data_IF_807484143354
#
_entry.id   IF_807484143354
#
_cell.length_a   1.000
_cell.length_b   1.000
_cell.length_c   1.000
_cell.angle_alpha   90.00
_cell.angle_beta   90.00
_cell.angle_gamma   90.00
#
_symmetry.space_group_name_H-M   'P 1'
#
loop_
_entity.id
_entity.type
_entity.pdbx_description
1 polymer ?
#
# COMPACT_ATOMS: atom_id res chain seq x y z
N UNK A 1 -1.46 7.59 -25.79
CA UNK A 1 -3.18 7.84 -25.73
C UNK A 1 -3.24 8.49 -24.72
N UNK A 2 -5.08 8.48 -24.60
CA UNK A 2 -5.73 9.09 -23.48
C UNK A 2 -5.87 8.92 -22.70
N UNK A 3 -5.87 9.46 -21.15
CA UNK A 3 -6.30 8.76 -19.83
C UNK A 3 -7.36 9.75 -19.11
N UNK A 4 -7.84 8.86 -18.50
CA UNK A 4 -8.70 9.70 -17.44
C UNK A 4 -8.07 9.40 -16.09
N UNK A 5 -7.96 10.53 -15.54
CA UNK A 5 -7.12 9.83 -13.49
C UNK A 5 -7.75 10.84 -13.08
N UNK A 6 -8.90 9.44 -11.72
CA UNK A 6 -9.61 9.87 -11.25
C UNK A 6 -8.72 9.95 -9.81
N UNK A 7 -8.78 10.71 -8.33
CA UNK A 7 -8.34 10.84 -7.72
C UNK A 7 -6.75 10.99 -7.48
N UNK A 8 -6.47 12.60 -7.49
CA UNK A 8 -4.92 13.33 -7.26
C UNK A 8 -4.35 13.67 -6.10
N UNK A 9 -4.46 13.12 -5.22
CA UNK A 9 -3.69 12.78 -3.79
C UNK A 9 -2.71 12.31 -4.59
N UNK A 10 -1.37 12.50 -3.49
CA UNK A 10 -0.17 11.79 -3.64
C UNK A 10 0.57 11.08 -4.87
N UNK A 11 -0.10 10.17 -4.51
CA UNK A 11 0.50 8.98 -5.93
C UNK A 11 -0.19 9.43 -7.13
N UNK A 12 -1.72 9.84 -6.63
CA UNK A 12 -2.80 9.64 -8.62
C UNK A 12 -2.01 11.26 -9.06
N UNK A 13 -1.50 12.04 -8.33
CA UNK A 13 -1.28 12.88 -9.26
C UNK A 13 0.52 13.07 -9.68
N UNK A 14 1.13 12.00 -8.73
CA UNK A 14 2.33 11.71 -9.07
C UNK A 14 2.66 11.11 -10.46
N UNK A 15 1.66 9.94 -10.48
CA UNK A 15 0.88 9.02 -11.83
C UNK A 15 0.71 10.01 -13.10
N UNK A 16 0.00 10.37 -13.09
CA UNK A 16 -0.73 11.84 -14.05
C UNK A 16 0.33 12.34 -14.35
N UNK A 17 1.58 12.93 -13.50
CA UNK A 17 2.78 13.53 -14.31
C UNK A 17 3.75 12.99 -15.09
N UNK A 18 3.96 11.67 -14.31
CA UNK A 18 4.86 10.68 -15.12
C UNK A 18 4.02 10.39 -16.37
N UNK A 19 2.97 9.76 -16.60
CA UNK A 19 2.21 9.46 -17.70
C UNK A 19 2.35 10.22 -18.71
N UNK A 20 1.99 11.57 -18.38
CA UNK A 20 1.98 13.18 -19.04
C UNK A 20 3.57 12.95 -19.62
N UNK A 21 4.52 13.20 -18.34
CA UNK A 21 6.22 13.33 -19.21
C UNK A 21 6.50 11.90 -20.51
N UNK A 22 5.33 11.16 -20.16
CA UNK A 22 5.78 9.99 -21.21
C UNK A 22 5.24 10.45 -22.97
N UNK A 23 4.53 11.28 -22.67
CA UNK A 23 3.71 12.12 -24.08
C UNK A 23 2.36 11.59 -24.02
N UNK A 24 1.77 11.18 -23.18
CA UNK A 24 0.07 10.92 -23.42
C UNK A 24 -0.84 11.88 -23.13
N UNK A 25 -1.88 11.86 -23.43
CA UNK A 25 -2.39 13.29 -22.31
C UNK A 25 -3.45 12.77 -21.33
N UNK A 26 -3.32 13.11 -20.68
CA UNK A 26 -4.00 12.88 -18.78
C UNK A 26 -4.82 14.01 -18.77
N UNK A 27 -6.14 13.66 -18.60
CA UNK A 27 -7.14 14.34 -18.17
C UNK A 27 -7.52 14.08 -16.06
N UNK A 28 -6.95 14.86 -15.61
CA UNK A 28 -7.37 14.43 -14.11
C UNK A 28 -8.32 14.98 -13.26
N UNK A 29 -9.30 13.54 -12.63
CA UNK A 29 -10.14 14.62 -11.56
C UNK A 29 -9.99 14.03 -10.18
N UNK A 30 -10.24 15.50 -9.34
CA UNK A 30 -9.98 15.18 -7.87
C UNK A 30 -11.31 16.11 -7.50
N UNK A 31 -11.63 15.69 -5.72
CA UNK A 31 -12.45 16.69 -5.26
C UNK A 31 -12.20 17.61 -5.08
N UNK A 32 -10.74 18.41 -4.38
CA UNK A 32 -10.25 19.41 -4.92
C UNK A 32 -9.63 19.92 -6.14
N UNK A 33 -10.27 20.89 -6.53
CA UNK A 33 -9.96 21.71 -7.50
C UNK A 33 -9.22 22.34 -8.07
N UNK A 34 -8.37 22.24 -6.95
CA UNK A 34 -6.77 23.41 -7.18
C UNK A 34 -5.84 21.87 -8.06
N UNK A 35 -5.78 20.93 -7.73
CA UNK A 35 -5.23 19.71 -8.56
C UNK A 35 -5.49 19.43 -10.08
N UNK A 36 -7.16 19.77 -10.16
CA UNK A 36 -7.80 18.82 -10.99
C UNK A 36 -7.67 19.65 -12.34
N UNK A 37 -7.92 18.45 -13.37
CA UNK A 37 -8.23 19.47 -14.92
C UNK A 37 -9.43 19.59 -15.30
N UNK A 38 -10.25 18.27 -14.36
CA UNK A 38 -11.93 18.48 -14.81
C UNK A 38 -12.87 19.18 -13.60
N UNK A 39 -13.70 19.81 -13.57
CA UNK A 39 -14.95 19.75 -12.79
C UNK A 39 -15.94 18.83 -12.02
N UNK A 40 -15.95 17.54 -12.81
CA UNK A 40 -16.82 16.44 -12.43
C UNK A 40 -16.06 15.14 -13.20
N UNK A 41 -16.79 13.84 -12.33
CA UNK A 41 -16.04 12.55 -13.79
C UNK A 41 -16.96 12.80 -14.61
N UNK A 42 -18.12 13.35 -14.96
CA UNK A 42 -18.86 13.69 -16.39
C UNK A 42 -18.32 14.41 -17.14
N UNK A 43 -17.75 15.27 -16.86
CA UNK A 43 -16.41 16.28 -17.39
C UNK A 43 -15.31 15.85 -18.04
N UNK A 44 -14.56 15.03 -16.62
CA UNK A 44 -13.62 14.00 -17.47
C UNK A 44 -13.46 13.55 -18.30
N UNK A 45 -15.01 12.11 -18.54
CA UNK A 45 -15.32 11.23 -19.65
C UNK A 45 -15.60 12.33 -20.63
N UNK A 46 -16.60 13.11 -20.66
CA UNK A 46 -16.76 14.10 -21.89
C UNK A 46 -15.49 14.89 -22.71
N UNK A 47 -13.81 14.83 -22.16
CA UNK A 47 -12.95 15.15 -22.62
C UNK A 47 -12.03 14.36 -23.39
N UNK A 48 -12.49 12.92 -22.70
CA UNK A 48 -12.17 11.47 -23.34
C UNK A 48 -12.16 11.00 -24.69
N UNK A 49 -11.66 10.66 -26.04
CA UNK A 49 -11.78 10.01 -26.68
C UNK A 49 -11.96 8.67 -26.32
N UNK A 50 -13.15 8.27 -27.19
CA UNK A 50 -13.71 6.28 -26.88
C UNK A 50 -13.05 5.78 -28.17
N UNK A 51 -12.64 4.51 -27.63
CA UNK A 51 -13.21 3.78 -26.80
C UNK A 51 -12.03 4.64 -25.35
N UNK A 52 -12.70 5.03 -24.13
CA UNK A 52 -11.93 5.51 -22.61
C UNK A 52 -11.25 4.65 -22.22
N UNK A 53 -9.95 5.23 -21.63
CA UNK A 53 -9.44 4.31 -20.45
C UNK A 53 -9.58 5.44 -18.88
N UNK A 54 -9.91 5.20 -18.25
CA UNK A 54 -10.03 5.69 -16.95
C UNK A 54 -9.44 4.43 -15.76
N UNK A 55 -8.53 5.54 -14.93
CA UNK A 55 -7.82 4.82 -13.84
C UNK A 55 -8.27 5.34 -12.70
N UNK A 56 -8.34 4.77 -11.44
CA UNK A 56 -8.76 4.86 -10.10
C UNK A 56 -8.20 4.67 -9.21
N UNK A 57 -7.71 6.17 -8.64
CA UNK A 57 -6.71 6.44 -7.36
C UNK A 57 -7.19 6.73 -6.43
N UNK A 58 -8.31 5.97 -5.88
CA UNK A 58 -9.39 6.60 -4.65
C UNK A 58 -9.13 5.85 -3.47
N UNK A 59 -9.49 6.38 -2.11
CA UNK A 59 -9.42 5.25 -1.21
C UNK A 59 -10.15 3.87 -1.22
N UNK A 60 -9.40 2.86 -1.11
CA UNK A 60 -10.64 1.27 -1.11
C UNK A 60 -11.25 1.45 -0.31
N UNK A 61 -12.30 0.41 -0.80
CA UNK A 61 -13.96 0.21 -0.21
C UNK A 61 -14.86 1.34 -0.91
N UNK A 62 -15.29 1.83 -0.56
CA UNK A 62 -16.79 3.00 -0.59
C UNK A 62 -16.02 3.89 -1.67
N UNK A 63 -15.47 4.78 -1.22
CA UNK A 63 -15.06 5.47 -2.29
C UNK A 63 -14.68 5.11 -3.61
N UNK A 64 -14.12 3.91 -3.82
CA UNK A 64 -13.59 3.19 -4.93
C UNK A 64 -15.13 2.90 -5.34
N UNK A 65 -15.62 1.91 -4.80
CA UNK A 65 -17.43 1.28 -5.30
C UNK A 65 -17.71 2.47 -6.02
N UNK A 66 -18.50 3.73 -5.17
CA UNK A 66 -18.66 4.91 -5.52
C UNK A 66 -18.34 4.99 -7.14
N UNK A 67 -17.26 5.62 -7.06
CA UNK A 67 -16.30 5.84 -8.03
C UNK A 67 -16.77 4.82 -9.50
N UNK A 68 -16.61 3.55 -9.59
CA UNK A 68 -16.45 2.53 -10.49
C UNK A 68 -18.00 2.50 -11.13
N UNK A 69 -18.89 2.52 -9.98
CA UNK A 69 -20.50 2.85 -10.33
C UNK A 69 -20.96 3.99 -10.55
N UNK A 70 -20.53 4.87 -11.00
CA UNK A 70 -20.47 6.08 -11.16
C UNK A 70 -19.96 6.22 -12.87
N UNK A 71 -18.77 5.52 -12.54
CA UNK A 71 -18.24 5.46 -13.90
C UNK A 71 -18.68 4.64 -14.78
N UNK A 72 -19.70 3.69 -14.44
CA UNK A 72 -20.29 2.88 -15.18
C UNK A 72 -21.78 3.64 -15.51
N UNK A 73 -21.98 4.49 -15.21
CA UNK A 73 -23.32 5.43 -15.76
C UNK A 73 -23.02 6.23 -16.86
N UNK A 74 -21.13 6.45 -17.01
CA UNK A 74 -21.17 7.61 -18.11
C UNK A 74 -20.10 7.46 -18.99
N UNK A 75 -19.59 5.70 -18.88
CA UNK A 75 -18.59 5.12 -19.77
C UNK A 75 -19.78 4.29 -20.88
N UNK A 76 -18.99 4.22 -22.02
CA UNK A 76 -20.21 3.22 -22.97
C UNK A 76 -19.63 2.20 -23.20
N UNK A 77 -20.15 0.67 -23.78
CA UNK A 77 -19.49 -0.36 -24.11
C UNK A 77 -18.30 -0.06 -24.98
N UNK A 78 -17.21 -0.97 -24.51
CA UNK A 78 -15.81 -1.36 -25.31
C UNK A 78 -15.06 -0.08 -24.13
N UNK A 79 -15.57 0.90 -23.53
CA UNK A 79 -14.49 1.61 -22.78
C UNK A 79 -13.99 0.61 -21.22
N UNK A 80 -12.92 1.18 -20.62
CA UNK A 80 -11.76 0.59 -19.40
C UNK A 80 -11.69 1.46 -18.58
N UNK A 81 -12.19 0.50 -17.40
CA UNK A 81 -12.03 0.80 -16.06
C UNK A 81 -10.67 0.30 -15.51
N UNK A 82 -9.73 0.95 -14.97
CA UNK A 82 -8.55 0.59 -14.25
C UNK A 82 -8.57 1.23 -12.52
N UNK A 83 -8.72 -0.21 -11.53
CA UNK A 83 -8.30 0.53 -10.39
C UNK A 83 -6.90 -0.07 -9.81
N UNK A 84 -6.29 1.13 -9.79
CA UNK A 84 -4.68 1.36 -8.76
C UNK A 84 -4.74 1.26 -7.36
N UNK A 85 -6.33 1.35 -6.84
CA UNK A 85 -5.67 1.84 -5.69
C UNK A 85 -5.13 0.54 -4.42
N UNK A 86 -5.49 0.59 -3.51
CA UNK A 86 -5.39 -0.68 -2.49
C UNK A 86 -6.42 -0.96 -2.07
N UNK A 87 -7.72 -1.39 -3.76
CA UNK A 87 -8.47 -2.07 -2.86
C UNK A 87 -8.55 -3.82 -2.47
N UNK A 88 -9.41 -4.15 -1.64
CA UNK A 88 -9.23 -5.90 -1.19
C UNK A 88 -9.81 -6.06 -2.54
N UNK A 89 -8.74 -7.51 -3.04
CA UNK A 89 -9.28 -8.04 -3.97
C UNK A 89 -10.56 -8.46 -4.50
N UNK A 90 -11.41 -8.93 -3.20
CA UNK A 90 -13.06 -9.08 -3.20
C UNK A 90 -13.29 -8.29 -3.76
N UNK A 91 -13.57 -7.09 -3.50
CA UNK A 91 -14.29 -6.04 -4.21
C UNK A 91 -14.06 -6.19 -6.01
N UNK A 92 -13.01 -6.50 -6.55
CA UNK A 92 -12.34 -6.08 -7.91
C UNK A 92 -13.59 -7.32 -9.02
N UNK A 93 -13.74 -8.36 -8.15
CA UNK A 93 -14.85 -9.13 -8.78
C UNK A 93 -16.20 -8.37 -8.65
N UNK A 94 -16.62 -7.98 -7.91
CA UNK A 94 -17.97 -6.75 -7.96
C UNK A 94 -17.76 -5.94 -8.81
N UNK A 95 -16.68 -5.17 -8.80
CA UNK A 95 -16.86 -4.04 -9.96
C UNK A 95 -16.43 -4.44 -11.01
N UNK A 96 -15.74 -5.68 -11.71
CA UNK A 96 -16.08 -6.04 -12.79
C UNK A 96 -17.25 -6.33 -13.46
N UNK A 97 -17.74 -7.29 -12.36
CA UNK A 97 -19.28 -8.17 -13.20
C UNK A 97 -20.47 -6.22 -12.85
N UNK A 98 -20.33 -5.30 -12.15
CA UNK A 98 -20.84 -4.19 -12.59
C UNK A 98 -20.98 -3.54 -13.98
N UNK A 99 -20.00 -3.43 -14.35
CA UNK A 99 -18.83 -3.38 -15.27
C UNK A 99 -19.18 -3.79 -16.58
N UNK A 100 -18.87 -5.11 -16.53
CA UNK A 100 -19.17 -6.36 -17.76
C UNK A 100 -20.98 -6.56 -17.99
N UNK A 101 -21.76 -5.76 -16.79
CA UNK A 101 -23.29 -5.70 -17.10
C UNK A 101 -23.44 -4.63 -18.48
N UNK A 102 -22.58 -3.69 -18.68
CA UNK A 102 -22.46 -2.73 -19.30
C UNK A 102 -22.12 -2.59 -20.99
N UNK A 103 -20.88 -3.63 -20.79
CA UNK A 103 -20.26 -3.68 -21.88
C UNK A 103 -18.53 -3.14 -21.57
N UNK A 104 -18.28 -2.53 -20.55
CA UNK A 104 -17.54 -2.13 -20.15
C UNK A 104 -16.09 -3.00 -19.18
N UNK A 105 -14.83 -2.88 -19.37
CA UNK A 105 -13.79 -4.08 -19.09
C UNK A 105 -13.31 -2.78 -17.73
N UNK A 106 -12.69 -3.83 -16.83
CA UNK A 106 -12.05 -3.66 -15.73
C UNK A 106 -10.77 -3.97 -15.86
N UNK A 107 -9.89 -3.73 -15.08
CA UNK A 107 -8.62 -3.97 -14.49
C UNK A 107 -7.99 -3.87 -13.14
N UNK A 108 -8.04 -4.30 -12.20
CA UNK A 108 -7.34 -4.64 -10.81
C UNK A 108 -5.70 -4.65 -11.08
N UNK A 109 -5.22 -3.39 -10.37
CA UNK A 109 -3.72 -2.90 -10.59
C UNK A 109 -3.10 -2.77 -8.93
N UNK A 110 -2.15 -3.40 -8.47
CA UNK A 110 -1.52 -3.49 -7.72
C UNK A 110 -0.69 -2.74 -8.05
N UNK A 111 -0.19 -1.32 -7.34
CA UNK A 111 1.04 -0.51 -7.67
C UNK A 111 2.21 -0.10 -6.40
N UNK A 112 3.06 -0.43 -6.68
CA UNK A 112 3.93 -0.11 -5.95
C UNK A 112 5.59 0.57 -5.99
N UNK A 113 5.75 1.68 -5.18
CA UNK A 113 6.59 2.34 -5.04
C UNK A 113 6.69 3.89 -4.60
N UNK A 114 6.05 3.80 -3.96
CA UNK A 114 5.17 5.17 -3.20
C UNK A 114 5.58 6.54 -3.94
N UNK A 115 6.21 7.21 -3.04
CA UNK A 115 6.19 8.65 -3.41
C UNK A 115 7.50 8.99 -4.48
N UNK A 116 8.60 8.20 -4.61
CA UNK A 116 9.08 8.09 -5.75
C UNK A 116 9.13 7.49 -6.76
N UNK A 117 8.14 6.76 -6.80
CA UNK A 117 7.35 5.66 -8.32
C UNK A 117 7.74 7.17 -9.17
N UNK A 118 7.35 8.57 -9.71
CA UNK A 118 7.22 9.74 -9.81
C UNK A 118 8.45 9.35 -10.65
N UNK A 119 9.93 9.34 -10.27
CA UNK A 119 10.94 9.41 -10.37
C UNK A 119 11.58 8.05 -11.20
N UNK A 120 11.13 7.22 -10.32
CA UNK A 120 12.29 5.68 -10.26
C UNK A 120 10.81 4.15 -11.30
N UNK A 121 9.92 5.18 -10.90
CA UNK A 121 8.70 4.27 -11.63
C UNK A 121 7.92 3.28 -10.56
N UNK A 122 6.63 2.62 -11.17
CA UNK A 122 5.94 1.62 -10.49
C UNK A 122 5.96 0.60 -10.69
N UNK A 123 5.60 -0.99 -9.49
CA UNK A 123 5.74 -1.42 -9.63
C UNK A 123 4.46 -2.10 -10.31
N UNK A 124 3.83 -2.43 -11.17
CA UNK A 124 2.76 -3.10 -11.51
C UNK A 124 2.53 -4.61 -11.29
N UNK A 125 1.54 -4.86 -10.55
CA UNK A 125 0.73 -6.21 -10.93
C UNK A 125 -0.61 -6.18 -11.37
N UNK A 126 -0.87 -6.33 -12.31
CA UNK A 126 -2.32 -6.85 -13.17
C UNK A 126 -3.47 -7.50 -13.46
N UNK A 127 -4.08 -7.55 -12.67
CA UNK A 127 -5.04 -8.32 -13.05
C UNK A 127 -6.43 -8.36 -13.81
N UNK A 128 -6.86 -9.43 -14.76
CA UNK A 128 -8.12 -8.83 -15.85
C UNK A 128 -7.90 -9.34 -17.00
N UNK A 129 -8.44 -9.76 -18.11
CA UNK A 129 -8.87 -9.69 -19.38
C UNK A 129 -7.09 -9.41 -20.46
N UNK A 130 -6.41 -10.33 -20.84
CA UNK A 130 -5.57 -10.04 -21.65
C UNK A 130 -5.64 -8.83 -22.93
N UNK A 131 -6.97 -8.72 -23.54
CA UNK A 131 -6.91 -7.86 -24.39
C UNK A 131 -7.24 -6.57 -23.92
N UNK A 132 -7.57 -6.14 -22.45
CA UNK A 132 -8.13 -4.94 -21.76
C UNK A 132 -6.31 -4.91 -21.17
N UNK A 133 -5.29 -5.82 -20.98
CA UNK A 133 -3.93 -5.31 -20.68
C UNK A 133 -3.21 -4.79 -21.84
N UNK A 134 -3.26 -5.87 -22.98
CA UNK A 134 -2.79 -5.24 -24.19
C UNK A 134 -3.06 -3.98 -24.39
N UNK A 135 -4.18 -3.57 -24.20
CA UNK A 135 -4.72 -1.84 -24.83
C UNK A 135 -4.03 -0.78 -23.64
N UNK A 136 -4.17 -1.32 -22.67
CA UNK A 136 -3.45 -0.33 -21.11
C UNK A 136 -2.12 -0.15 -21.28
N UNK A 137 -1.13 -1.26 -22.18
CA UNK A 137 0.01 -1.76 -22.10
C UNK A 137 0.75 -0.02 -22.29
N UNK A 138 0.69 0.79 -23.11
CA UNK A 138 1.14 1.82 -23.15
C UNK A 138 1.26 3.00 -21.47
N UNK A 139 -0.11 2.71 -20.94
CA UNK A 139 0.06 3.53 -19.71
C UNK A 139 0.77 2.71 -18.78
N UNK A 140 0.95 1.27 -19.11
CA UNK A 140 1.63 0.11 -18.12
C UNK A 140 3.48 0.78 -18.03
N UNK A 141 3.50 0.74 -19.14
CA UNK A 141 5.41 1.37 -19.97
C UNK A 141 5.54 2.40 -19.61
N UNK A 142 4.74 3.40 -19.58
CA UNK A 142 4.56 4.84 -19.11
C UNK A 142 4.82 4.71 -17.20
N UNK A 143 4.18 4.41 -16.63
CA UNK A 143 4.41 3.80 -15.43
C UNK A 143 5.52 3.29 -14.67
N UNK A 144 6.00 1.81 -15.22
CA UNK A 144 7.06 1.26 -14.99
C UNK A 144 8.50 1.77 -14.89
N UNK A 145 9.23 0.90 -13.69
CA UNK A 145 10.52 1.73 -14.02
C UNK A 145 11.11 1.21 -15.64
N UNK A 146 12.57 2.09 -15.83
CA UNK A 146 13.19 1.99 -16.87
C UNK A 146 13.60 0.09 -16.76
N UNK A 147 13.89 0.13 -17.91
CA UNK A 147 14.39 -1.48 -18.26
C UNK A 147 13.64 -2.57 -19.15
N UNK A 148 13.77 -4.14 -19.27
CA UNK A 148 13.05 -4.73 -19.41
C UNK A 148 11.60 -4.62 -18.82
N UNK A 149 10.57 -4.96 -19.29
CA UNK A 149 9.39 -4.81 -18.82
C UNK A 149 8.70 -5.49 -17.56
N UNK A 150 9.39 -6.73 -17.96
CA UNK A 150 9.44 -7.70 -16.75
C UNK A 150 9.90 -7.70 -15.55
N UNK A 151 10.73 -6.93 -15.32
CA UNK A 151 11.52 -6.75 -14.08
C UNK A 151 10.39 -5.58 -13.01
N UNK A 152 9.40 -4.74 -14.26
CA UNK A 152 8.99 -3.58 -13.47
C UNK A 152 7.19 -3.98 -13.57
N UNK A 153 6.79 -4.95 -14.55
CA UNK A 153 5.09 -5.16 -15.02
C UNK A 153 4.91 -6.75 -14.81
N UNK A 154 3.81 -7.09 -14.39
CA UNK A 154 3.76 -8.55 -14.69
C UNK A 154 1.95 -8.83 -14.88
N UNK A 155 1.45 -9.34 -15.72
CA UNK A 155 -0.10 -9.68 -16.03
C UNK A 155 -0.20 -10.59 -15.08
N UNK A 156 -0.68 -10.43 -13.79
CA UNK A 156 -0.72 -11.33 -12.73
C UNK A 156 -1.68 -12.58 -12.79
N UNK A 157 -2.54 -12.83 -13.83
CA UNK A 157 -3.94 -13.34 -13.64
C UNK A 157 -5.18 -12.87 -14.28
N UNK A 158 -6.27 -13.22 -13.97
CA UNK A 158 -7.86 -12.78 -13.91
C UNK A 158 -7.82 -11.40 -13.04
N UNK A 159 -8.92 -11.07 -13.07
CA UNK A 159 -9.52 -10.24 -12.10
C UNK A 159 -9.56 -10.32 -10.85
N UNK A 160 -8.99 -9.45 -10.00
CA UNK A 160 -8.62 -10.08 -8.50
C UNK A 160 -6.86 -10.09 -8.35
N UNK A 161 -6.57 -10.50 -9.56
CA UNK A 161 -5.18 -11.34 -9.07
C UNK A 161 -4.06 -10.07 -9.04
N UNK A 162 -4.04 -8.81 -9.42
CA UNK A 162 -3.10 -8.08 -9.52
C UNK A 162 -2.99 -7.32 -7.86
N UNK A 163 -4.66 -7.11 -7.26
CA UNK A 163 -4.40 -6.36 -5.92
C UNK A 163 -3.85 -7.62 -5.29
N UNK A 164 -4.63 -8.97 -5.37
CA UNK A 164 -4.12 -9.95 -4.44
C UNK A 164 -2.19 -10.57 -4.27
N UNK A 165 -2.10 -10.15 -5.76
CA UNK A 165 -0.50 -9.96 -5.71
C UNK A 165 0.12 -8.93 -4.67
N UNK A 166 0.18 -7.69 -4.62
CA UNK A 166 0.12 -6.86 -4.32
C UNK A 166 -0.25 -6.54 -2.38
N UNK A 167 -1.36 -7.14 -2.18
CA UNK A 167 -1.71 -7.62 -0.75
C UNK A 167 -0.81 -8.29 -0.79
N UNK A 168 -0.42 -9.37 -1.11
CA UNK A 168 0.85 -10.46 -0.71
C UNK A 168 2.00 -9.46 -0.43
N UNK A 169 3.03 -9.11 -1.65
CA UNK A 169 3.71 -7.91 -1.84
C UNK A 169 3.85 -6.97 0.05
N UNK A 170 2.52 -6.31 0.49
CA UNK A 170 2.63 -5.76 1.51
C UNK A 170 3.05 -6.48 2.50
N UNK A 171 2.14 -7.66 2.86
CA UNK A 171 2.66 -8.68 3.50
C UNK A 171 4.22 -9.32 4.21
N UNK A 172 4.55 -9.02 2.95
CA UNK A 172 6.61 -9.19 2.71
C UNK A 172 6.96 -8.31 3.34
N UNK A 173 6.65 -7.19 2.60
CA UNK A 173 6.73 -5.66 3.35
C UNK A 173 7.31 -5.59 4.93
N UNK A 174 5.84 -5.84 5.79
CA UNK A 174 5.54 -5.97 6.95
C UNK A 174 6.79 -6.61 7.64
N UNK A 175 7.19 -7.97 7.73
CA UNK A 175 8.05 -9.25 7.63
C UNK A 175 9.13 -8.67 7.57
N UNK A 176 9.50 -7.78 6.72
CA UNK A 176 11.27 -7.25 5.93
C UNK A 176 11.35 -5.79 7.24
N UNK A 177 10.34 -5.12 7.56
CA UNK A 177 10.29 -3.86 7.69
C UNK A 177 10.53 -4.06 9.66
N UNK A 178 9.79 -5.74 10.02
CA UNK A 178 10.09 -5.91 11.98
C UNK A 178 11.61 -6.35 11.73
N UNK A 179 11.99 -7.45 10.82
CA UNK A 179 13.37 -7.96 10.40
C UNK A 179 14.02 -6.84 11.00
N UNK A 180 14.23 -5.83 10.51
CA UNK A 180 15.32 -4.76 10.16
C UNK A 180 14.82 -4.01 12.02
N UNK A 181 13.77 -3.80 12.01
CA UNK A 181 13.39 -3.33 13.95
C UNK A 181 13.90 -3.65 14.78
N UNK A 182 13.59 -5.15 14.74
CA UNK A 182 14.45 -6.12 15.91
C UNK A 182 15.82 -6.12 15.57
N UNK A 183 16.53 -6.18 14.46
CA UNK A 183 17.83 -5.78 14.38
C UNK A 183 18.24 -4.62 14.54
N UNK A 184 17.37 -3.35 14.47
CA UNK A 184 18.16 -2.09 15.04
C UNK A 184 18.03 -1.89 16.64
N UNK A 185 17.10 -2.36 17.14
CA UNK A 185 16.90 -2.46 18.63
C UNK A 185 18.31 -3.56 19.48
N UNK A 186 18.24 -4.73 18.43
CA UNK A 186 19.62 -5.47 19.39
C UNK A 186 20.36 -4.70 19.30
N UNK A 187 21.17 -4.03 17.84
CA UNK A 187 22.46 -3.17 17.91
C UNK A 187 22.31 -2.27 19.30
N UNK A 188 21.55 -1.60 19.19
CA UNK A 188 21.22 -0.18 19.88
C UNK A 188 21.32 -0.62 21.48
N UNK A 189 20.85 -2.12 21.83
CA UNK A 189 21.41 -2.15 23.22
C UNK A 189 22.16 -3.61 23.62
N UNK A 190 23.06 -3.13 22.58
CA UNK A 190 24.92 -3.91 22.51
C UNK A 190 25.60 -3.12 22.78
N UNK A 191 26.34 -3.50 24.13
CA UNK A 191 27.40 -2.24 24.53
C UNK A 191 28.71 -2.51 23.47
N UNK A 192 29.11 -3.57 22.89
CA UNK A 192 29.99 -3.50 22.07
C UNK A 192 29.68 -2.73 20.71
N UNK A 193 28.58 -2.17 20.49
CA UNK A 193 28.28 -1.57 18.69
C UNK A 193 27.68 -0.19 19.36
N UNK A 194 28.87 0.93 18.79
CA UNK A 194 29.11 2.35 19.58
C UNK A 194 28.51 3.19 17.88
N UNK A 195 28.43 2.57 17.03
CA UNK A 195 27.37 3.39 16.19
C UNK A 195 26.79 2.87 15.01
N UNK A 196 25.43 2.91 15.60
CA UNK A 196 24.35 1.61 14.77
C UNK A 196 24.10 2.33 13.35
N UNK A 197 23.61 3.96 13.53
CA UNK A 197 23.16 4.12 11.88
C UNK A 197 24.77 3.99 10.74
N UNK A 198 25.94 4.09 11.36
CA UNK A 198 26.90 3.70 10.67
C UNK A 198 27.09 2.18 9.95
N UNK A 199 26.58 1.32 11.06
CA UNK A 199 26.64 -0.27 10.65
C UNK A 199 25.72 0.08 9.83
N UNK A 200 23.95 -0.11 9.86
CA UNK A 200 22.47 0.22 9.18
C UNK A 200 23.56 0.72 7.72
N UNK A 201 23.97 1.66 7.69
CA UNK A 201 24.73 2.26 6.41
C UNK A 201 25.44 1.91 5.70
N UNK A 202 26.47 1.06 6.59
CA UNK A 202 27.01 -0.07 5.78
C UNK A 202 26.25 -0.92 4.83
N UNK A 203 25.44 -1.41 5.75
CA UNK A 203 24.70 -2.71 4.85
C UNK A 203 23.79 -2.17 3.71
N UNK A 204 23.96 -0.85 2.88
CA UNK A 204 23.27 -0.47 2.03
C UNK A 204 23.80 -1.31 0.57
N UNK A 205 25.31 -1.46 1.17
CA UNK A 205 26.38 -1.47 0.07
C UNK A 205 26.94 -3.19 0.14
N UNK A 206 27.12 -4.27 -0.52
CA UNK A 206 27.97 -5.32 -0.38
C UNK A 206 27.41 -6.65 0.03
N UNK A 207 26.03 -6.06 1.08
CA UNK A 207 25.66 -6.95 2.13
C UNK A 207 24.79 -7.75 1.35
N UNK A 208 24.49 -8.73 2.15
CA UNK A 208 22.90 -9.87 1.63
C UNK A 208 21.60 -9.13 1.73
N UNK A 209 21.85 -8.43 3.27
CA UNK A 209 20.46 -7.98 3.34
C UNK A 209 20.07 -6.66 2.92
N UNK A 210 20.70 -6.31 1.43
CA UNK A 210 20.63 -4.67 1.00
C UNK A 210 18.82 -4.43 0.32
N UNK A 211 18.51 -3.64 0.63
CA UNK A 211 17.33 -3.30 -0.16
C UNK A 211 16.77 -1.79 0.15
N UNK A 212 15.79 -1.43 -0.89
CA UNK A 212 15.41 -0.43 -0.97
C UNK A 212 14.70 -0.02 0.36
N UNK A 213 14.22 -0.68 1.70
CA UNK A 213 13.53 -0.62 2.93
C UNK A 213 14.42 0.19 3.91
N UNK A 214 15.51 -1.11 3.54
CA UNK A 214 17.30 -0.19 4.41
C UNK A 214 17.64 0.60 4.06
N UNK A 215 17.63 1.04 2.96
CA UNK A 215 17.89 2.55 2.15
C UNK A 215 16.91 3.38 3.36
N UNK A 216 15.72 3.68 3.11
CA UNK A 216 14.91 4.38 3.54
C UNK A 216 15.23 4.36 5.01
N UNK A 217 15.37 3.46 5.89
CA UNK A 217 15.16 3.21 7.39
C UNK A 217 16.91 4.23 7.82
N UNK A 218 17.77 3.79 6.96
CA UNK A 218 19.05 5.00 6.80
C UNK A 218 18.51 6.28 6.77
N UNK A 219 17.99 6.62 5.67
CA UNK A 219 17.33 7.91 5.75
C UNK A 219 17.09 8.51 6.81
N UNK A 220 16.27 7.44 7.35
CA UNK A 220 15.18 7.90 8.58
C UNK A 220 16.29 8.30 9.71
N UNK A 221 17.15 7.74 10.01
CA UNK A 221 18.37 7.42 10.89
C UNK A 221 19.05 8.59 10.64
N UNK A 222 19.75 9.09 9.43
CA UNK A 222 20.77 10.28 8.77
C UNK A 222 19.55 11.96 9.54
N UNK A 223 18.42 11.65 9.15
CA UNK A 223 17.50 13.02 9.89
C UNK A 223 17.15 12.86 11.32
N UNK A 224 17.57 11.68 11.97
CA UNK A 224 17.33 11.34 13.70
C UNK A 224 18.01 10.08 13.72
N UNK A 225 19.24 10.09 14.32
CA UNK A 225 19.65 8.97 14.76
C UNK A 225 19.59 8.36 15.79
N UNK A 226 18.48 8.73 16.60
CA UNK A 226 17.85 8.07 17.60
C UNK A 226 16.37 7.58 17.61
N UNK A 227 15.81 8.28 16.54
CA UNK A 227 14.32 8.20 16.32
C UNK A 227 13.55 8.81 17.66
N UNK A 228 14.07 9.55 18.29
CA UNK A 228 13.51 10.57 19.34
C UNK A 228 12.70 11.45 19.13
N UNK A 229 12.15 11.97 17.34
CA UNK A 229 11.07 12.57 17.34
C UNK A 229 9.96 11.72 16.94
N UNK A 230 10.03 10.63 16.97
CA UNK A 230 8.78 10.06 16.80
C UNK A 230 8.30 9.12 18.01
N UNK A 231 7.27 8.52 17.82
CA UNK A 231 6.61 7.48 19.29
C UNK A 231 6.74 6.21 18.40
N UNK A 232 6.82 4.65 19.28
CA UNK A 232 7.17 3.49 18.93
C UNK A 232 5.58 2.84 18.68
N UNK A 233 4.19 3.77 17.93
CA UNK A 233 3.52 3.75 17.68
C UNK A 233 3.28 3.33 15.95
N UNK A 234 2.64 1.84 15.44
CA UNK A 234 2.82 1.76 14.14
C UNK A 234 1.39 1.63 13.57
N UNK A 235 1.00 1.99 12.87
CA UNK A 235 -0.44 1.85 11.92
C UNK A 235 -0.23 0.71 11.08
N UNK A 236 -1.31 -0.03 10.39
CA UNK A 236 -1.09 -0.47 9.78
C UNK A 236 -2.72 -0.30 8.23
N UNK A 237 -2.09 -0.63 7.24
CA UNK A 237 -2.92 -0.12 6.03
C UNK A 237 -4.29 -1.07 5.43
N UNK A 238 -4.49 -2.31 5.99
CA UNK A 238 -5.60 -3.59 6.25
C UNK A 238 -4.73 -4.47 5.39
N UNK A 239 -3.37 -4.30 4.04
CA UNK A 239 -3.24 -5.43 3.51
C UNK A 239 -2.69 -6.76 4.03
N UNK A 240 -1.88 -6.17 5.36
CA UNK A 240 -0.95 -6.98 6.42
C UNK A 240 -2.01 -7.85 6.96
N UNK A 241 -2.99 -7.11 7.37
CA UNK A 241 -4.36 -8.13 8.13
C UNK A 241 -4.76 -9.08 7.03
N UNK A 242 -5.68 -8.76 5.63
CA UNK A 242 -5.87 -9.50 4.90
C UNK A 242 -4.84 -10.85 4.30
N UNK A 243 -3.23 -10.18 4.44
CA UNK A 243 -2.34 -11.26 4.07
C UNK A 243 -2.61 -12.83 5.06
N UNK A 244 -2.81 -12.01 6.17
CA UNK A 244 -2.44 -13.08 7.53
C UNK A 244 -4.23 -14.31 7.26
N UNK A 245 -5.06 -13.20 7.24
CA UNK A 245 -6.83 -13.60 6.71
C UNK A 245 -6.27 -15.15 5.41
N UNK A 246 -5.89 -14.29 4.63
CA UNK A 246 -5.46 -15.47 3.30
C UNK A 246 -4.50 -16.48 3.59
N UNK A 247 -3.48 -16.36 4.70
CA UNK A 247 -2.85 -17.51 4.86
C UNK A 247 -3.80 -18.54 5.81
N UNK A 248 -4.44 -17.81 6.40
CA UNK A 248 -5.52 -18.98 7.62
C UNK A 248 -6.43 -19.20 6.33
N UNK A 249 -6.67 -18.50 5.62
CA UNK A 249 -7.91 -19.47 4.63
C UNK A 249 -7.26 -20.50 3.62
N UNK A 250 -5.93 -20.09 3.21
CA UNK A 250 -5.02 -21.67 2.14
C UNK A 250 -4.47 -22.32 3.10
N UNK A 251 -4.41 -22.23 4.61
CA UNK A 251 -3.51 -23.06 5.26
C UNK A 251 -2.19 -23.12 4.83
N UNK A 252 -1.71 -22.03 4.23
CA UNK A 252 -0.82 -21.37 4.08
C UNK A 252 0.60 -21.02 5.69
N UNK A 253 1.33 -21.59 5.98
CA UNK A 253 2.18 -20.94 7.30
C UNK A 253 2.83 -19.65 7.09
N UNK A 254 2.36 -18.88 7.46
CA UNK A 254 2.75 -17.50 7.28
C UNK A 254 3.68 -16.55 8.57
N UNK A 255 4.42 -17.63 9.66
CA UNK A 255 4.97 -16.89 10.93
C UNK A 255 5.49 -15.71 10.78
N UNK A 256 6.42 -15.53 10.02
CA UNK A 256 7.37 -13.85 10.09
C UNK A 256 6.17 -12.56 9.55
N UNK A 257 4.76 -13.33 8.38
CA UNK A 257 4.18 -11.81 8.38
C UNK A 257 3.09 -12.03 9.71
N UNK A 258 2.88 -12.79 10.28
CA UNK A 258 1.94 -13.01 11.54
C UNK A 258 2.70 -11.72 12.68
N UNK A 259 3.48 -12.62 12.90
CA UNK A 259 4.78 -11.83 14.08
C UNK A 259 4.85 -10.37 13.80
N UNK A 260 5.02 -10.04 12.75
CA UNK A 260 5.00 -8.55 12.34
C UNK A 260 3.67 -7.91 12.51
N UNK A 261 2.63 -8.41 12.23
CA UNK A 261 1.41 -7.95 12.44
C UNK A 261 0.81 -7.67 13.54
N UNK A 262 1.16 -9.03 14.83
CA UNK A 262 0.49 -9.14 16.07
C UNK A 262 1.55 -7.81 16.69
N UNK A 263 3.00 -7.70 16.08
CA UNK A 263 3.84 -6.31 17.09
C UNK A 263 3.45 -5.13 17.01
N UNK A 264 3.09 -4.81 15.68
CA UNK A 264 2.28 -4.00 15.39
C UNK A 264 1.08 -3.23 16.54
N UNK A 265 0.23 -4.41 16.60
CA UNK A 265 -0.89 -4.61 17.45
C UNK A 265 -0.16 -4.63 19.27
N UNK A 266 0.82 -5.25 19.46
CA UNK A 266 1.41 -4.50 21.02
C UNK A 266 1.84 -3.55 20.89
N UNK A 267 2.50 -2.88 19.59
CA UNK A 267 2.93 -1.50 19.95
C UNK A 267 1.89 -0.23 20.07
N UNK A 268 0.74 -0.90 19.73
CA UNK A 268 -0.71 0.13 19.96
C UNK A 268 -1.10 -0.07 21.69
N UNK A 269 -0.70 -0.91 22.47
CA UNK A 269 -0.93 -0.94 23.69
C UNK A 269 -0.15 -0.47 24.78
N UNK A 270 -0.68 0.70 25.57
CA UNK A 270 0.18 1.24 26.48
C UNK A 270 -0.01 0.89 27.52
N UNK A 271 -1.04 -0.26 27.60
CA UNK A 271 -1.19 -1.49 28.61
C UNK A 271 -1.62 -2.68 28.37
N UNK A 272 -0.96 -3.76 28.66
CA UNK A 272 -1.44 -4.79 27.78
C UNK A 272 -2.14 -5.64 28.87
N UNK A 273 -3.58 -5.96 28.51
CA UNK A 273 -4.39 -6.67 29.46
C UNK A 273 -3.72 -8.08 29.41
N UNK A 274 -3.60 -8.84 28.70
CA UNK A 274 -2.68 -10.23 28.58
C UNK A 274 -1.40 -10.38 29.63
N UNK A 275 -0.53 -9.02 29.65
CA UNK A 275 0.70 -9.14 30.50
C UNK A 275 0.06 -9.06 32.04
N UNK A 276 -0.95 -8.29 32.16
CA UNK A 276 -1.85 -8.09 33.53
C UNK A 276 -1.95 -9.74 33.37
N UNK A 277 -2.56 -9.93 33.29
CA UNK A 277 -3.55 -11.62 33.29
C UNK A 277 -2.12 -12.65 33.41
N UNK A 278 -0.64 -12.51 33.00
CA UNK A 278 -0.01 -13.36 33.25
C UNK A 278 0.81 -12.69 34.52
N UNK A 279 0.93 -11.55 34.95
CA UNK A 279 1.44 -11.09 35.93
C UNK A 279 0.86 -11.40 37.24
N UNK A 280 -0.57 -11.67 37.09
CA UNK A 280 -1.51 -11.93 38.07
C UNK A 280 -1.73 -13.10 38.35
N UNK A 281 -1.23 -14.22 37.51
CA UNK A 281 -1.43 -15.61 37.57
C UNK A 281 0.03 -16.23 38.13
N UNK A 282 0.92 -15.32 37.91
CA UNK A 282 2.29 -15.10 38.30
C UNK A 282 1.97 -15.36 39.99
N UNK A 283 1.60 -14.21 40.50
CA UNK A 283 1.12 -13.89 41.51
C UNK A 283 0.21 -14.91 42.45
N UNK A 284 -0.85 -14.93 41.96
CA UNK A 284 -1.47 -16.49 42.60
C UNK A 284 -0.68 -17.95 42.63
N UNK A 285 -0.44 -18.04 41.83
CA UNK A 285 0.86 -20.03 42.18
C UNK A 285 1.72 -19.75 42.67
N UNK A 286 2.39 -18.34 42.56
CA UNK A 286 3.82 -18.26 42.78
C UNK A 286 4.45 -17.38 43.51
N UNK A 287 3.35 -16.73 44.22
CA UNK A 287 3.98 -15.38 44.87
C UNK A 287 4.72 -14.53 44.29
N UNK A 288 4.82 -14.77 42.93
CA UNK A 288 5.82 -13.40 41.99
C UNK A 288 5.08 -11.86 42.64
N UNK A 289 6.14 -11.03 43.50
CA UNK A 289 5.73 -9.83 43.23
C UNK A 289 5.29 -8.75 41.65
N UNK A 290 4.26 -8.00 41.91
CA UNK A 290 3.57 -6.94 40.80
C UNK A 290 3.60 -6.05 41.32
N UNK A 291 3.71 -5.51 39.63
CA UNK A 291 3.48 -3.70 39.67
C UNK A 291 2.33 -3.02 40.06
N UNK A 292 1.89 -1.98 40.90
CA UNK A 292 0.62 -1.98 40.99
C UNK A 292 0.28 -0.56 40.16
N UNK A 293 -1.18 -0.81 39.25
CA UNK A 293 -1.35 0.36 38.15
C UNK A 293 -1.09 1.93 38.93
N UNK A 294 -0.67 2.60 37.94
CA UNK A 294 -0.14 3.66 38.29
C UNK A 294 -2.05 4.86 38.16
N UNK A 295 -1.71 6.12 39.03
CA UNK A 295 -2.90 6.92 38.59
C UNK A 295 -3.26 6.83 37.24
N UNK A 296 -4.25 6.74 37.05
CA UNK A 296 -5.08 6.70 35.44
C UNK A 296 -5.26 8.48 35.73
N UNK A 297 -3.92 8.72 34.01
CA UNK A 297 -4.42 10.54 34.20
C UNK A 297 -5.86 9.78 33.20
N UNK A 298 -7.02 10.65 33.24
CA UNK A 298 -8.23 10.77 32.88
C UNK A 298 -8.10 11.56 31.82
N UNK A 299 -8.92 10.65 30.88
CA UNK A 299 -9.48 11.58 29.44
C UNK A 299 -9.67 13.07 29.47
N UNK A 300 -8.49 13.32 28.67
CA UNK A 300 -8.65 15.20 28.06
C UNK A 300 -9.90 15.09 27.72
N UNK A 301 -10.91 15.99 28.09
CA UNK A 301 -11.94 16.73 27.22
C UNK A 301 -12.05 17.11 26.10
N UNK A 302 -12.78 16.34 25.53
CA UNK A 302 -13.15 17.36 24.23
C UNK A 302 -13.64 18.45 24.40
N UNK A 303 -13.48 19.43 24.26
CA UNK A 303 -14.55 20.66 23.88
C UNK A 303 -13.96 21.49 22.68
#
# INVERSE_FOLDING_TARGET
MQLGLVGLGKMGFNMRERVRAAGHEVVGYDRNAQVSDSSSLADLVGKLAAPRVVWVMVPAGEPTRQTVAELGDLLAEGDLVIDGGNSRYTDDKVNADLLAAKGIGYLDVGVSGGVWGKENGYGLMVGGDEAHVERALPIFDALRPEGPREEGFAHAGKVGAGHYAKMVHNGIEYGLMQAYAEGFELLDAADEVTDVPAVLKAWTRGTVVRSWLLDLLVKALEEDPGLAEISGYVEDSGEGRWTVEEAINHSVPAPVISAALFARFASRQSDSPAMKAVAALRNQFGGHAVHKAGPTSGSGDVS
#
